data_IF_943371557956
#
_entry.id   IF_943371557956
#
_cell.length_a   1.000
_cell.length_b   1.000
_cell.length_c   1.000
_cell.angle_alpha   90.00
_cell.angle_beta   90.00
_cell.angle_gamma   90.00
#
_symmetry.space_group_name_H-M   'P 1'
#
loop_
_entity.id
_entity.type
_entity.pdbx_description
1 polymer ?
#
# COMPACT_ATOMS: atom_id res chain seq x y z
N UNK A 1 3.35 9.30 -1.91
CA UNK A 1 2.77 9.39 -3.15
C UNK A 1 3.29 7.70 -3.72
N UNK A 2 2.52 6.28 -3.99
CA UNK A 2 3.28 5.61 -4.32
C UNK A 2 3.39 5.76 -6.07
N UNK A 3 5.09 5.72 -6.41
CA UNK A 3 5.10 5.70 -8.00
C UNK A 3 4.70 4.47 -8.38
N UNK A 4 4.21 4.73 -9.88
CA UNK A 4 3.99 3.57 -10.85
C UNK A 4 5.31 2.93 -10.36
N UNK A 5 6.59 3.16 -10.78
CA UNK A 5 7.91 2.33 -10.75
C UNK A 5 7.92 1.42 -8.93
N UNK A 6 7.60 2.24 -8.04
CA UNK A 6 7.48 1.41 -6.74
C UNK A 6 6.25 -0.09 -6.81
N UNK A 7 5.18 0.55 -7.64
CA UNK A 7 3.69 -0.69 -7.81
C UNK A 7 4.71 -1.96 -8.65
N UNK A 8 5.75 -1.23 -9.83
CA UNK A 8 6.03 -2.22 -10.69
C UNK A 8 7.24 -3.45 -9.91
N UNK A 9 8.08 -2.34 -8.98
CA UNK A 9 8.85 -3.23 -8.51
C UNK A 9 8.32 -4.22 -7.34
N UNK A 10 7.21 -3.70 -6.40
CA UNK A 10 6.77 -4.15 -5.80
C UNK A 10 6.18 -5.43 -6.52
N UNK A 11 5.14 -5.64 -7.40
CA UNK A 11 4.48 -6.64 -8.42
C UNK A 11 5.72 -7.70 -8.70
N UNK A 12 6.67 -7.31 -8.90
CA UNK A 12 7.95 -8.13 -9.36
C UNK A 12 8.27 -8.84 -8.20
N UNK A 13 8.57 -7.83 -7.12
CA UNK A 13 8.63 -8.68 -5.85
C UNK A 13 7.66 -10.12 -5.73
N UNK A 14 6.61 -9.82 -5.60
CA UNK A 14 5.24 -10.63 -4.95
C UNK A 14 5.19 -11.54 -5.98
N UNK A 15 5.44 -11.45 -7.09
CA UNK A 15 5.38 -12.36 -8.32
C UNK A 15 6.61 -13.45 -7.81
N UNK A 16 7.99 -13.06 -7.70
CA UNK A 16 8.87 -13.90 -6.82
C UNK A 16 8.38 -14.71 -5.56
N UNK A 17 6.90 -14.48 -4.98
CA UNK A 17 6.29 -15.50 -3.91
C UNK A 17 5.50 -15.92 -4.38
N UNK A 18 5.89 -17.85 -4.22
CA UNK A 18 5.60 -18.53 -4.83
C UNK A 18 3.83 -18.38 -4.45
N UNK A 19 3.65 -17.86 -3.21
CA UNK A 19 2.07 -18.12 -2.30
C UNK A 19 1.44 -17.22 -2.81
N UNK A 20 1.73 -15.77 -3.56
CA UNK A 20 1.27 -14.64 -3.87
C UNK A 20 0.96 -15.21 -5.65
N UNK A 21 1.36 -15.77 -5.95
CA UNK A 21 1.42 -16.58 -7.59
C UNK A 21 0.53 -17.25 -7.59
N UNK A 22 0.65 -18.18 -6.53
CA UNK A 22 -0.80 -19.26 -6.54
C UNK A 22 -1.91 -18.90 -6.23
N UNK A 23 -2.34 -17.59 -5.38
CA UNK A 23 -3.62 -16.69 -5.08
C UNK A 23 -3.66 -15.66 -6.56
N UNK A 24 -2.66 -15.00 -7.37
CA UNK A 24 -3.20 -14.50 -8.25
C UNK A 24 -3.84 -15.66 -9.23
N UNK A 25 -3.24 -16.46 -10.07
CA UNK A 25 -3.30 -17.43 -10.20
C UNK A 25 -4.83 -18.04 -10.32
N UNK A 26 -4.99 -17.87 -8.85
CA UNK A 26 -6.60 -18.36 -8.71
C UNK A 26 -7.34 -17.92 -8.50
N UNK A 27 -6.95 -16.37 -8.72
CA UNK A 27 -8.12 -15.24 -9.01
C UNK A 27 -8.21 -15.39 -10.45
N UNK A 28 -7.20 -15.23 -10.97
CA UNK A 28 -7.26 -15.43 -12.75
C UNK A 28 -7.84 -16.74 -13.12
N UNK A 29 -8.21 -17.69 -12.46
CA UNK A 29 -8.73 -19.24 -12.85
C UNK A 29 -10.00 -18.67 -12.50
N UNK A 30 -10.79 -17.63 -11.89
CA UNK A 30 -11.77 -17.46 -11.05
C UNK A 30 -12.79 -17.09 -12.33
N UNK A 31 -14.13 -18.03 -12.75
CA UNK A 31 -14.73 -17.44 -13.91
C UNK A 31 -15.61 -15.69 -13.92
N UNK A 32 -15.34 -14.89 -12.86
CA UNK A 32 -15.75 -13.88 -13.10
C UNK A 32 -14.92 -12.90 -13.15
N UNK A 33 -13.80 -13.51 -13.32
CA UNK A 33 -12.27 -12.37 -13.80
C UNK A 33 -12.46 -12.97 -14.83
N UNK A 34 -12.45 -14.63 -15.29
CA UNK A 34 -12.48 -14.57 -16.73
C UNK A 34 -13.22 -14.15 -17.70
N UNK A 35 -14.60 -13.99 -17.19
CA UNK A 35 -15.73 -13.61 -17.89
C UNK A 35 -15.46 -11.69 -18.22
N UNK A 36 -14.84 -11.11 -17.14
CA UNK A 36 -14.61 -9.73 -17.00
C UNK A 36 -13.35 -9.30 -18.54
N UNK A 37 -12.22 -10.58 -18.28
CA UNK A 37 -11.14 -10.34 -19.43
C UNK A 37 -12.04 -10.67 -20.95
N UNK A 38 -12.57 -11.40 -21.19
CA UNK A 38 -13.06 -11.96 -21.80
C UNK A 38 -14.03 -10.80 -22.68
N UNK A 39 -14.84 -10.04 -22.20
CA UNK A 39 -15.76 -8.82 -22.38
C UNK A 39 -14.31 -7.72 -22.88
N UNK A 40 -13.25 -7.94 -21.86
CA UNK A 40 -12.26 -6.59 -22.26
C UNK A 40 -11.06 -6.98 -23.00
N UNK A 41 -11.37 -7.95 -23.53
CA UNK A 41 -10.56 -8.52 -24.96
C UNK A 41 -11.38 -8.62 -25.94
N UNK A 42 -12.58 -9.10 -25.81
CA UNK A 42 -13.58 -8.66 -26.92
C UNK A 42 -14.22 -7.28 -27.94
N UNK A 43 -13.19 -6.43 -26.87
CA UNK A 43 -13.03 -4.67 -26.64
C UNK A 43 -12.34 -4.37 -28.08
N UNK A 44 -13.06 -3.68 -29.31
CA UNK A 44 -12.42 -3.20 -30.03
C UNK A 44 -11.36 -2.62 -30.21
N UNK A 45 -11.10 -1.61 -29.24
CA UNK A 45 -9.75 -0.72 -28.88
C UNK A 45 -8.93 -1.65 -28.06
N UNK A 46 -8.85 -3.12 -26.98
CA UNK A 46 -8.28 -3.54 -26.78
C UNK A 46 -7.58 -4.35 -27.63
N UNK A 47 -8.27 -5.04 -28.59
CA UNK A 47 -7.79 -6.03 -29.51
C UNK A 47 -7.07 -5.31 -30.33
N UNK A 48 -6.74 -3.53 -31.33
CA UNK A 48 -6.08 -3.15 -31.30
C UNK A 48 -4.98 -2.88 -30.93
N UNK A 49 -4.98 -2.57 -29.46
CA UNK A 49 -3.86 -2.65 -28.72
C UNK A 49 -3.19 -3.80 -28.55
N UNK A 50 -3.76 -5.16 -28.88
CA UNK A 50 -2.85 -6.19 -28.86
C UNK A 50 -2.53 -6.43 -29.66
N UNK A 51 -2.75 -6.13 -31.10
CA UNK A 51 -2.25 -6.30 -32.01
C UNK A 51 -0.89 -5.42 -32.12
N UNK A 52 -1.30 -4.43 -31.85
CA UNK A 52 -0.27 -3.45 -31.86
C UNK A 52 0.63 -3.82 -30.88
N UNK A 53 0.59 -3.95 -29.96
CA UNK A 53 1.91 -4.47 -28.76
C UNK A 53 2.17 -6.22 -29.30
N UNK A 54 1.49 -6.99 -29.87
CA UNK A 54 2.01 -7.69 -30.56
C UNK A 54 3.09 -7.67 -31.82
N UNK A 55 3.29 -6.70 -33.17
CA UNK A 55 3.85 -6.17 -33.46
C UNK A 55 4.98 -5.93 -32.73
N UNK A 56 4.66 -4.54 -31.70
CA UNK A 56 5.98 -4.49 -30.85
C UNK A 56 6.60 -5.42 -30.36
N UNK A 57 6.11 -6.78 -30.01
CA UNK A 57 6.71 -8.09 -29.72
C UNK A 57 7.51 -8.40 -30.63
N UNK A 58 6.67 -8.15 -31.60
CA UNK A 58 7.69 -9.09 -32.90
C UNK A 58 8.85 -8.52 -33.14
N UNK A 59 9.53 -7.03 -32.73
CA UNK A 59 10.33 -6.70 -32.84
C UNK A 59 11.25 -6.93 -32.01
N UNK A 60 12.49 -7.47 -32.07
CA UNK A 60 13.07 -8.08 -31.10
C UNK A 60 13.94 -6.58 -30.23
N UNK A 61 14.09 -5.86 -31.59
CA UNK A 61 14.77 -4.41 -30.83
C UNK A 61 13.88 -3.93 -30.19
N UNK A 62 12.52 -3.65 -30.40
CA UNK A 62 11.76 -2.69 -29.58
C UNK A 62 11.33 -3.54 -27.95
N UNK A 63 11.19 -4.97 -27.92
CA UNK A 63 11.37 -6.44 -26.85
C UNK A 63 12.47 -5.51 -25.69
N UNK A 64 13.51 -5.48 -26.49
CA UNK A 64 14.86 -5.11 -25.90
C UNK A 64 15.05 -3.71 -25.34
N UNK A 65 14.97 -3.09 -25.94
CA UNK A 65 14.30 -1.70 -25.41
C UNK A 65 13.41 -1.29 -24.69
N UNK A 66 12.09 -1.94 -24.64
CA UNK A 66 11.10 -2.08 -23.28
C UNK A 66 11.65 -2.98 -22.32
N UNK A 67 12.58 -3.82 -22.21
CA UNK A 67 12.86 -4.79 -21.27
C UNK A 67 13.33 -4.00 -20.92
N UNK A 68 14.74 -3.11 -21.35
CA UNK A 68 15.64 -2.46 -20.73
C UNK A 68 15.04 -1.20 -20.08
N UNK A 69 14.32 -0.60 -20.59
CA UNK A 69 13.37 0.82 -20.05
C UNK A 69 12.49 0.13 -18.56
N UNK A 70 11.97 -1.23 -18.40
CA UNK A 70 11.59 -1.75 -17.74
C UNK A 70 12.14 -2.11 -16.28
N UNK A 71 13.46 -2.51 -17.18
CA UNK A 71 14.16 -3.11 -15.67
C UNK A 71 15.27 -1.75 -15.23
N UNK A 72 15.23 -0.79 -15.68
CA UNK A 72 15.74 0.29 -15.25
C UNK A 72 14.81 0.80 -14.20
N UNK A 73 13.47 1.10 -14.82
CA UNK A 73 11.87 1.53 -13.84
C UNK A 73 11.87 0.44 -12.41
N UNK A 74 12.21 -0.69 -12.85
CA UNK A 74 12.03 -1.67 -11.77
C UNK A 74 13.26 -1.76 -10.68
N UNK A 75 14.27 -1.32 -11.21
CA UNK A 75 15.31 -0.99 -10.29
C UNK A 75 15.29 0.35 -9.37
N UNK A 76 14.66 1.31 -10.12
CA UNK A 76 14.12 2.65 -9.48
C UNK A 76 13.74 2.68 -8.41
N UNK A 77 12.68 1.82 -8.63
CA UNK A 77 11.32 1.55 -7.87
C UNK A 77 11.54 0.63 -7.02
N UNK A 78 12.01 0.05 -7.07
CA UNK A 78 12.79 -1.44 -5.79
C UNK A 78 13.97 -0.31 -4.99
N UNK A 79 14.86 0.76 -5.31
CA UNK A 79 15.73 1.17 -4.80
C UNK A 79 14.50 2.77 -4.09
N UNK A 80 13.94 3.05 -4.61
CA UNK A 80 12.80 4.03 -3.99
C UNK A 80 11.93 3.11 -2.62
N UNK A 81 11.85 1.94 -2.55
CA UNK A 81 11.11 1.34 -2.27
C UNK A 81 11.66 0.43 -1.00
N UNK A 82 13.01 0.39 -1.33
CA UNK A 82 13.87 -0.10 0.14
C UNK A 82 13.52 1.20 0.89
N UNK A 83 14.30 2.35 0.73
CA UNK A 83 14.42 4.10 1.23
C UNK A 83 12.95 3.93 1.63
N UNK A 84 12.05 3.76 1.05
CA UNK A 84 10.99 4.56 1.54
C UNK A 84 10.53 2.96 3.31
N UNK A 85 10.57 1.66 2.71
CA UNK A 85 10.99 0.75 3.53
C UNK A 85 10.89 0.86 5.13
N UNK A 86 13.09 1.74 4.98
CA UNK A 86 13.69 1.94 5.99
C UNK A 86 13.23 3.26 6.56
N UNK A 87 12.88 4.17 5.78
CA UNK A 87 12.64 5.80 6.09
C UNK A 87 11.50 5.43 7.11
N UNK A 88 10.43 4.54 6.82
CA UNK A 88 9.14 3.87 7.39
C UNK A 88 9.18 3.08 8.98
N UNK A 89 10.41 2.51 8.56
CA UNK A 89 10.85 1.74 10.07
C UNK A 89 11.75 2.86 10.84
N UNK A 90 12.35 3.57 10.53
CA UNK A 90 12.90 5.01 10.87
C UNK A 90 12.23 5.49 12.11
N UNK A 91 10.49 6.13 10.84
CA UNK A 91 9.43 6.42 11.83
C UNK A 91 8.61 5.88 12.90
N UNK A 92 8.29 4.45 12.53
CA UNK A 92 7.52 3.87 13.44
C UNK A 92 8.57 3.52 14.47
N UNK A 93 9.76 3.32 14.73
CA UNK A 93 10.84 3.39 16.00
C UNK A 93 10.79 4.40 16.58
N UNK A 94 10.84 5.74 16.21
CA UNK A 94 10.68 6.93 16.66
C UNK A 94 9.77 6.99 17.02
N UNK A 95 8.36 7.00 16.70
CA UNK A 95 6.69 6.91 16.72
C UNK A 95 6.81 6.13 18.36
N UNK A 96 7.43 5.11 18.47
CA UNK A 96 7.30 4.05 19.48
C UNK A 96 8.02 4.58 20.51
N UNK A 97 9.60 5.03 20.27
CA UNK A 97 10.35 6.03 21.28
C UNK A 97 9.48 6.82 21.96
N UNK A 98 8.75 7.86 21.33
CA UNK A 98 7.55 8.93 21.54
C UNK A 98 6.98 8.39 22.09
N UNK A 99 6.17 7.17 21.72
CA UNK A 99 5.13 6.83 22.80
C UNK A 99 5.26 6.17 23.80
N UNK A 100 6.58 5.34 23.95
CA UNK A 100 7.10 5.09 25.35
C UNK A 100 7.65 6.25 26.27
N UNK A 101 8.30 7.43 25.49
CA UNK A 101 8.16 8.32 26.51
C UNK A 101 7.43 9.20 26.97
N UNK A 102 5.57 9.20 26.19
CA UNK A 102 4.64 9.58 26.42
C UNK A 102 3.87 8.53 28.03
N UNK A 103 4.27 7.66 27.56
CA UNK A 103 3.93 6.70 28.84
C UNK A 103 4.40 6.46 30.23
N UNK A 104 5.61 7.34 30.30
CA UNK A 104 6.65 7.06 31.39
C UNK A 104 6.76 8.63 32.22
N UNK A 105 6.02 9.70 31.82
CA UNK A 105 5.81 10.52 32.40
C UNK A 105 4.80 9.99 34.03
N UNK A 106 5.43 10.96 34.99
CA UNK A 106 5.15 10.63 36.49
C UNK A 106 3.86 11.14 36.82
N UNK A 107 2.98 10.55 37.42
CA UNK A 107 1.77 10.87 37.99
C UNK A 107 2.13 11.70 39.07
N UNK A 108 2.67 13.03 39.74
CA UNK A 108 3.00 13.35 40.77
C UNK A 108 2.02 15.39 40.35
N UNK A 109 1.01 15.29 41.51
CA UNK A 109 0.18 16.46 42.03
C UNK A 109 -0.11 17.25 41.23
N UNK A 110 -1.54 17.63 41.80
CA UNK A 110 -2.01 19.00 42.04
C UNK A 110 -3.80 18.55 42.25
N UNK A 111 -3.08 18.50 44.02
CA UNK A 111 -4.12 18.58 45.01
C UNK A 111 -4.59 20.19 44.92
N UNK A 112 -5.57 21.49 44.46
CA UNK A 112 -6.03 22.18 45.36
C UNK A 112 -7.25 23.08 44.45
N UNK A 113 -8.39 23.02 45.30
CA UNK A 113 -9.12 24.07 44.96
C UNK A 113 -10.16 24.15 43.94
N UNK A 114 -10.92 23.93 43.71
CA UNK A 114 -12.31 25.17 43.06
C UNK A 114 -13.12 24.53 44.11
N UNK A 115 -13.25 25.31 45.50
CA UNK A 115 -14.68 25.53 46.48
C UNK A 115 -15.75 25.81 45.01
N UNK A 116 -16.75 25.15 45.00
CA UNK A 116 -18.11 25.72 45.62
C UNK A 116 -19.82 24.48 45.85
N UNK A 117 -19.99 25.08 46.63
CA UNK A 117 -21.24 24.83 47.17
C UNK A 117 -21.24 23.20 47.92
N UNK A 118 -21.03 23.29 49.31
CA UNK A 118 -22.04 22.32 50.11
C UNK A 118 -22.94 23.36 50.98
N UNK A 119 -24.24 22.93 51.60
CA UNK A 119 -24.96 23.89 52.13
C UNK A 119 -26.29 24.35 50.98
N UNK A 120 -27.65 23.95 50.99
CA UNK A 120 -28.23 23.69 52.32
C UNK A 120 -29.91 22.70 51.57
N UNK A 121 -29.68 21.27 51.78
CA UNK A 121 -31.47 20.60 52.31
C UNK A 121 -32.42 21.12 51.80
N UNK A 122 -32.88 20.46 51.49
CA UNK A 122 -34.41 20.25 51.88
C UNK A 122 -35.33 19.85 50.58
N UNK A 123 -35.53 18.04 50.82
CA UNK A 123 -36.99 17.54 51.07
C UNK A 123 -38.40 17.58 50.48
N UNK A 124 -38.18 16.25 50.39
CA UNK A 124 -40.17 16.09 49.76
C UNK A 124 -40.57 16.89 48.09
N UNK A 125 -41.46 15.76 48.37
CA UNK A 125 -42.42 14.85 48.25
C UNK A 125 -43.01 14.99 46.58
N UNK A 126 -43.28 13.57 46.05
CA UNK A 126 -44.74 13.73 45.23
C UNK A 126 -44.56 13.91 43.83
#
# INVERSE_FOLDING_TARGET
>A
MFSNNMMLAQLLQDMQDPEMMREAQKMMQDPTFQARMKQFTENSAFKESMQKTQEMMKDENKVKELEEQMKKRVEEGSKELEEFKKKSAEMEEEEKKKAAELAEAPKKNKTMKKKTSSKKKGKKKN
#
